data_IF_995421582149
#
_entry.id   IF_995421582149
#
_cell.length_a   1.000
_cell.length_b   1.000
_cell.length_c   1.000
_cell.angle_alpha   90.00
_cell.angle_beta   90.00
_cell.angle_gamma   90.00
#
_symmetry.space_group_name_H-M   'P 1'
#
loop_
_entity.id
_entity.type
_entity.pdbx_description
1 polymer ?
#
# COMPACT_ATOMS: atom_id res chain seq x y z
N UNK A 1 38.33 9.28 22.46
CA UNK A 1 36.88 8.12 22.50
C UNK A 1 36.05 8.81 20.93
N UNK A 2 36.02 8.29 20.00
CA UNK A 2 35.03 8.42 19.04
C UNK A 2 33.66 7.86 19.02
N UNK A 3 32.82 8.23 19.97
CA UNK A 3 31.39 7.97 19.60
C UNK A 3 30.95 7.55 18.14
N UNK A 4 30.54 6.84 17.23
CA UNK A 4 30.43 6.68 15.87
C UNK A 4 29.08 6.81 15.58
N UNK A 5 28.49 7.71 15.81
CA UNK A 5 27.24 8.04 15.58
C UNK A 5 26.64 7.26 14.14
N UNK A 6 25.40 6.47 15.09
CA UNK A 6 24.43 5.26 14.19
C UNK A 6 23.64 6.17 13.46
N UNK A 7 23.57 5.66 12.14
CA UNK A 7 22.62 6.74 11.49
C UNK A 7 21.96 5.37 11.04
N UNK A 8 20.69 5.14 11.54
CA UNK A 8 19.43 4.64 11.31
C UNK A 8 18.78 5.94 10.03
N UNK A 9 18.34 4.54 8.90
CA UNK A 9 17.48 5.16 7.67
C UNK A 9 16.24 4.99 7.83
N UNK A 10 15.34 5.87 7.77
CA UNK A 10 13.69 6.09 8.38
C UNK A 10 13.63 6.63 6.78
N UNK A 11 12.58 5.60 6.24
CA UNK A 11 12.17 6.35 4.97
C UNK A 11 10.55 6.08 5.01
N UNK A 12 9.75 7.17 4.38
CA UNK A 12 8.14 7.36 4.49
C UNK A 12 7.54 6.90 2.86
N UNK A 13 6.87 6.15 2.68
CA UNK A 13 6.11 6.24 1.25
C UNK A 13 4.48 6.33 2.46
N UNK A 14 4.08 7.56 1.11
CA UNK A 14 2.71 8.24 0.56
C UNK A 14 1.44 6.67 0.43
N UNK A 15 0.29 6.97 0.27
CA UNK A 15 -0.51 5.94 -0.15
C UNK A 15 -0.42 5.89 -1.37
N UNK A 16 -0.10 7.02 -2.37
CA UNK A 16 0.42 7.61 -3.83
C UNK A 16 1.44 6.61 -4.37
N UNK A 17 2.52 6.07 -3.28
CA UNK A 17 4.26 5.36 -3.69
C UNK A 17 2.93 3.92 -3.51
N UNK A 18 1.98 3.71 -3.06
CA UNK A 18 1.58 2.57 -2.65
C UNK A 18 0.43 2.50 -3.24
N UNK A 19 -0.02 3.25 -4.82
CA UNK A 19 -1.09 3.16 -5.36
C UNK A 19 -1.49 2.01 -5.98
N UNK A 20 -0.45 1.09 -6.68
CA UNK A 20 -0.65 -0.05 -7.61
C UNK A 20 0.08 -1.12 -7.71
N UNK A 21 0.34 -1.66 -8.00
CA UNK A 21 1.13 -2.89 -8.26
C UNK A 21 3.26 -2.76 -8.55
N UNK A 22 3.07 -1.41 -9.68
CA UNK A 22 4.08 -1.19 -9.91
C UNK A 22 5.09 -0.37 -9.00
N UNK A 23 4.18 0.81 -9.02
CA UNK A 23 4.35 1.50 -7.62
C UNK A 23 5.30 0.86 -6.26
N UNK A 24 4.42 -0.82 -5.83
CA UNK A 24 5.02 -1.07 -4.92
C UNK A 24 6.41 -1.76 -5.18
N UNK A 25 6.41 -2.31 -6.37
CA UNK A 25 7.66 -3.17 -7.44
C UNK A 25 8.51 -2.39 -7.50
N UNK A 26 8.14 -0.99 -7.81
CA UNK A 26 9.74 0.02 -7.38
C UNK A 26 10.18 0.30 -6.23
N UNK A 27 9.68 0.04 -4.81
CA UNK A 27 9.88 0.49 -4.04
C UNK A 27 11.81 -0.09 -3.58
N UNK A 28 11.83 -1.63 -3.77
CA UNK A 28 13.07 -2.05 -3.29
C UNK A 28 14.16 -1.72 -4.34
N UNK A 29 13.66 -1.05 -5.66
CA UNK A 29 14.70 -0.36 -6.48
C UNK A 29 15.54 0.94 -5.94
N UNK A 30 14.56 1.47 -5.19
CA UNK A 30 15.31 2.72 -4.39
C UNK A 30 15.90 2.24 -3.10
N UNK A 31 15.87 1.04 -3.15
CA UNK A 31 16.93 0.53 -1.70
C UNK A 31 17.85 -0.43 -2.31
N UNK A 32 18.59 -0.11 -3.17
CA UNK A 32 19.85 -0.95 -3.64
C UNK A 32 20.84 -1.46 -3.03
N UNK A 33 20.83 -0.76 -1.33
CA UNK A 33 21.71 -0.90 -0.27
C UNK A 33 21.09 -0.88 0.88
N UNK A 34 20.47 -2.05 1.11
CA UNK A 34 19.15 -1.97 2.20
C UNK A 34 20.58 -2.31 3.25
N UNK A 35 20.84 -1.60 3.62
CA UNK A 35 21.97 -0.67 5.37
C UNK A 35 20.96 -2.00 6.24
N UNK A 36 21.75 -2.83 7.16
CA UNK A 36 21.19 -3.17 8.82
C UNK A 36 20.43 -2.45 9.61
N UNK A 37 20.10 -1.07 8.97
CA UNK A 37 19.25 -0.27 9.74
C UNK A 37 18.45 0.50 8.93
N UNK A 38 17.61 -0.09 8.31
CA UNK A 38 16.90 0.31 7.68
C UNK A 38 15.16 0.29 8.03
N UNK A 39 14.47 1.41 8.17
CA UNK A 39 13.03 0.97 8.92
C UNK A 39 12.27 1.92 7.87
N UNK A 40 11.09 1.38 7.39
CA UNK A 40 9.95 1.55 6.13
C UNK A 40 8.74 2.14 6.99
N UNK A 41 8.35 3.11 6.83
CA UNK A 41 6.93 3.53 7.20
C UNK A 41 6.47 4.13 6.50
N UNK A 42 4.98 3.24 5.79
CA UNK A 42 4.07 3.06 4.48
C UNK A 42 2.93 3.83 5.40
N UNK A 43 2.45 4.75 4.55
CA UNK A 43 0.77 5.26 4.63
C UNK A 43 -0.52 3.59 4.21
N UNK A 44 -1.56 3.48 4.31
CA UNK A 44 -2.45 2.90 3.25
C UNK A 44 -2.35 3.18 1.98
N UNK A 45 -2.88 1.85 1.57
CA UNK A 45 -3.00 2.15 -0.19
C UNK A 45 -3.59 3.14 -0.56
N UNK A 46 -2.71 4.09 -2.10
CA UNK A 46 -3.85 4.98 -2.76
C UNK A 46 -4.81 5.93 -1.82
N UNK A 47 -5.98 5.49 -2.05
CA UNK A 47 -7.09 6.48 -1.47
C UNK A 47 -7.88 5.84 -0.26
N UNK A 48 -7.42 4.38 0.21
CA UNK A 48 -7.82 3.56 1.47
C UNK A 48 -8.39 4.37 2.18
N UNK A 49 -7.59 5.53 2.91
CA UNK A 49 -8.17 5.85 3.96
C UNK A 49 -9.47 7.16 3.83
N UNK A 50 -9.31 7.25 2.55
CA UNK A 50 -10.55 8.25 2.20
C UNK A 50 -11.64 7.75 2.26
N UNK A 51 -11.58 6.39 1.21
CA UNK A 51 -12.69 5.39 1.49
C UNK A 51 -13.39 4.94 2.39
N UNK A 52 -12.70 4.64 3.63
CA UNK A 52 -12.48 4.20 4.88
C UNK A 52 -13.23 5.27 5.52
N UNK A 53 -12.74 6.64 5.51
CA UNK A 53 -13.11 7.47 6.94
C UNK A 53 -14.20 8.20 6.52
N UNK A 54 -14.48 8.50 4.65
CA UNK A 54 -15.49 9.67 3.94
C UNK A 54 -16.73 8.67 3.54
N UNK A 55 -16.27 7.77 3.02
CA UNK A 55 -17.25 7.07 2.29
C UNK A 55 -18.62 6.01 3.29
N UNK A 56 -17.09 5.06 3.79
CA UNK A 56 -17.53 3.74 4.27
C UNK A 56 -18.28 3.98 5.57
N UNK A 57 -17.34 4.89 6.36
CA UNK A 57 -18.39 5.41 7.53
C UNK A 57 -19.29 6.08 7.71
N UNK A 58 -19.48 6.82 6.51
CA UNK A 58 -20.77 7.55 6.56
C UNK A 58 -21.77 6.77 5.96
N UNK A 59 -21.60 5.57 4.92
CA UNK A 59 -22.91 4.75 4.52
C UNK A 59 -22.84 3.85 5.28
N UNK A 60 -22.10 3.29 6.32
CA UNK A 60 -22.47 2.48 7.23
C UNK A 60 -23.60 3.03 8.70
N UNK A 61 -23.82 4.48 8.53
CA UNK A 61 -24.48 5.11 9.52
C UNK A 61 -25.90 5.15 8.73
N UNK A 62 -26.13 5.29 7.44
CA UNK A 62 -27.39 5.52 6.55
C UNK A 62 -27.71 4.10 5.77
N UNK A 63 -26.96 3.27 5.07
CA UNK A 63 -27.08 2.28 4.38
C UNK A 63 -26.24 1.58 4.24
N UNK A 64 -26.40 0.40 4.87
CA UNK A 64 -25.53 -0.80 5.34
C UNK A 64 -25.36 -1.49 3.99
N UNK A 65 -26.23 -1.68 2.81
CA UNK A 65 -25.98 -2.51 1.62
C UNK A 65 -24.89 -1.66 1.16
N UNK A 66 -24.93 -0.62 0.74
CA UNK A 66 -24.05 0.58 0.25
C UNK A 66 -22.82 0.67 0.67
N UNK A 67 -22.92 0.57 2.72
CA UNK A 67 -21.34 0.22 2.98
C UNK A 67 -20.80 -1.16 2.69
N UNK A 68 -21.48 -1.92 2.93
CA UNK A 68 -21.07 -3.74 2.70
C UNK A 68 -20.28 -3.51 1.17
N UNK A 69 -20.67 -2.73 0.01
CA UNK A 69 -20.73 -3.01 -1.11
C UNK A 69 -19.12 -2.34 -1.14
N UNK A 70 -18.92 -1.20 -0.62
CA UNK A 70 -17.84 -0.23 -0.77
C UNK A 70 -17.06 -1.32 0.04
N UNK A 71 -16.78 -1.86 1.22
CA UNK A 71 -16.04 -3.15 1.40
C UNK A 71 -15.64 -4.29 0.93
N UNK A 72 -16.04 -4.55 0.03
CA UNK A 72 -16.14 -5.99 -0.83
C UNK A 72 -15.49 -5.17 -2.26
N UNK A 73 -15.95 -4.04 -3.01
CA UNK A 73 -15.11 -3.38 -3.86
C UNK A 73 -13.70 -3.20 -3.53
N UNK A 74 -13.00 -2.74 -1.88
CA UNK A 74 -11.82 -2.46 -1.46
C UNK A 74 -11.15 -4.04 -1.27
N UNK A 75 -12.11 -5.10 -0.81
CA UNK A 75 -11.71 -6.01 -0.46
C UNK A 75 -11.27 -7.10 -1.82
N UNK A 76 -11.72 -7.08 -2.75
CA UNK A 76 -11.62 -7.61 -4.28
C UNK A 76 -10.32 -6.57 -4.91
N UNK A 77 -10.26 -5.38 -4.64
CA UNK A 77 -9.06 -4.73 -5.26
C UNK A 77 -7.60 -4.89 -4.65
N UNK A 78 -7.54 -4.91 -3.29
CA UNK A 78 -6.87 -5.25 -2.71
C UNK A 78 -6.19 -6.31 -2.82
N UNK A 79 -7.17 -7.96 -2.60
CA UNK A 79 -6.41 -8.98 -3.03
C UNK A 79 -6.04 -8.93 -4.21
N UNK A 80 -6.92 -8.80 -5.50
CA UNK A 80 -5.84 -8.42 -6.86
C UNK A 80 -4.91 -8.17 -6.74
N UNK A 81 -4.05 -6.84 -6.08
CA UNK A 81 -2.98 -6.56 -6.22
C UNK A 81 -2.71 -7.17 -5.17
N UNK A 82 -2.48 -8.13 -3.92
CA UNK A 82 -1.35 -9.08 -3.34
C UNK A 82 -1.79 -10.30 -4.12
N UNK A 83 -2.08 -10.75 -5.03
CA UNK A 83 -2.34 -12.01 -5.85
C UNK A 83 -1.34 -11.17 -6.85
N UNK A 84 -1.06 -10.08 -7.74
CA UNK A 84 -0.44 -9.96 -8.87
C UNK A 84 1.13 -9.37 -7.87
N UNK A 85 1.24 -9.43 -6.94
CA UNK A 85 2.63 -9.06 -6.18
C UNK A 85 3.61 -10.56 -5.70
N UNK A 86 2.69 -11.52 -5.33
CA UNK A 86 2.43 -12.80 -4.75
C UNK A 86 3.16 -13.63 -6.20
N UNK A 87 2.20 -13.49 -7.33
CA UNK A 87 2.60 -13.75 -8.62
C UNK A 87 4.38 -13.28 -9.33
N UNK A 88 5.42 -13.99 -9.40
CA UNK A 88 6.54 -13.86 -9.45
C UNK A 88 6.69 -14.17 -10.99
N UNK A 89 5.83 -14.89 -11.38
CA UNK A 89 5.80 -15.32 -13.40
C UNK A 89 5.02 -14.34 -13.74
N UNK A 90 6.00 -13.32 -13.95
CA UNK A 90 5.26 -12.25 -15.41
C UNK A 90 3.81 -11.91 -16.03
N UNK A 91 2.79 -12.34 -15.18
CA UNK A 91 1.61 -11.98 -15.24
C UNK A 91 1.53 -10.68 -15.36
N UNK A 92 1.47 -9.78 -16.39
CA UNK A 92 0.82 -8.20 -16.73
C UNK A 92 -0.79 -8.38 -15.40
N UNK A 93 -0.75 -7.49 -14.65
CA UNK A 93 -1.98 -7.30 -14.40
C UNK A 93 -1.98 -5.78 -14.11
N UNK A 94 -2.62 -6.01 -15.56
CA UNK A 94 -2.86 -4.87 -16.99
C UNK A 94 -4.16 -4.36 -16.98
N UNK A 95 -4.85 -5.08 -16.68
CA UNK A 95 -6.43 -5.42 -17.23
C UNK A 95 -7.23 -5.03 -15.51
N UNK A 96 -7.04 -4.67 -14.53
CA UNK A 96 -8.10 -4.40 -13.64
C UNK A 96 -7.60 -2.69 -13.24
N UNK A 97 -7.78 -2.01 -14.31
CA UNK A 97 -8.57 -0.41 -14.15
C UNK A 97 -8.81 0.09 -15.15
#
# INVERSE_FOLDING_TARGET
>A
MMQQVVRHQLHKFGGSSLANVECIKALPLLFRIIVKRMMLLVSAIGKTTNLLISEWVEASHKDTVAANRILQIFVIQYLAMVKCLADTAGASCSSLY
#
